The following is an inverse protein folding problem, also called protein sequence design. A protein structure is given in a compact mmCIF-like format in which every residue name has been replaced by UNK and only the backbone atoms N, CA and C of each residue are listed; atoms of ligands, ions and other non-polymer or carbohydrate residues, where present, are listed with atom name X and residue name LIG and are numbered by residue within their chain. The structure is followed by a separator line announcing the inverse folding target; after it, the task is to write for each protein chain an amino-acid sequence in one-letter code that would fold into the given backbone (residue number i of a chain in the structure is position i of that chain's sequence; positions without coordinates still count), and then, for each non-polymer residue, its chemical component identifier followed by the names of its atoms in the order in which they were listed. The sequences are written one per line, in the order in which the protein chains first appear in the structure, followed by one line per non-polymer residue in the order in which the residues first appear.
data_IF_650412026730
#
_entry.id   IF_650412026730
#
_cell.length_a   1.000
_cell.length_b   1.000
_cell.length_c   1.000
_cell.angle_alpha   90.00
_cell.angle_beta   90.00
_cell.angle_gamma   90.00
#
_symmetry.space_group_name_H-M   'P 1'
#
loop_
_entity.id
_entity.type
_entity.pdbx_description
1 polymer ?
#
# COMPACT_ATOMS: atom_id res chain seq x y z
N UNK A 1 -1.46 -32.59 -6.10
CA UNK A 1 -0.51 -31.48 -5.97
C UNK A 1 -0.11 -30.40 -4.95
N UNK A 2 -1.48 -29.82 -5.02
CA UNK A 2 -1.22 -28.50 -3.79
C UNK A 2 -0.81 -28.90 -2.48
N UNK A 3 -0.84 -30.07 -2.13
CA UNK A 3 0.07 -30.78 -0.88
C UNK A 3 1.34 -30.94 -0.36
N UNK A 4 1.48 -31.65 -1.33
CA UNK A 4 3.40 -31.59 -2.37
C UNK A 4 4.22 -29.96 -2.28
N UNK A 5 3.50 -29.11 -2.92
CA UNK A 5 3.79 -27.68 -2.93
C UNK A 5 3.98 -26.86 -1.61
N UNK A 6 2.86 -27.50 -0.91
CA UNK A 6 2.92 -26.80 0.74
C UNK A 6 3.74 -27.30 1.45
N UNK A 7 4.13 -28.90 1.33
CA UNK A 7 5.67 -29.35 2.31
C UNK A 7 6.56 -29.06 1.72
N UNK A 8 7.05 -29.08 0.29
CA UNK A 8 8.02 -28.01 -0.13
C UNK A 8 8.66 -26.97 0.64
N UNK A 9 7.31 -26.03 0.21
CA UNK A 9 7.37 -24.32 0.76
C UNK A 9 7.15 -24.48 2.54
N UNK A 10 7.28 -25.91 3.14
CA UNK A 10 7.56 -25.42 4.63
C UNK A 10 8.32 -26.17 5.06
N UNK A 11 9.00 -26.56 4.13
CA UNK A 11 10.73 -27.47 4.58
C UNK A 11 11.62 -26.41 3.93
N UNK A 12 11.33 -25.81 2.71
CA UNK A 12 12.74 -24.67 2.64
C UNK A 12 12.19 -23.80 3.55
N UNK A 13 11.34 -23.27 4.11
CA UNK A 13 11.05 -22.06 5.54
C UNK A 13 11.71 -22.87 6.70
N UNK A 14 11.53 -24.22 6.31
CA UNK A 14 12.25 -25.07 8.05
C UNK A 14 14.00 -24.84 8.11
N UNK A 15 14.27 -25.00 6.95
CA UNK A 15 15.74 -24.85 6.18
C UNK A 15 16.27 -23.55 6.45
N UNK A 16 15.63 -22.15 5.96
CA UNK A 16 15.86 -21.05 5.86
C UNK A 16 16.01 -21.45 7.48
N UNK A 17 15.28 -21.25 8.03
CA UNK A 17 14.67 -21.05 9.54
C UNK A 17 16.24 -21.49 10.82
N UNK A 18 16.12 -22.71 10.33
CA UNK A 18 17.22 -23.51 10.92
C UNK A 18 18.87 -23.26 11.04
N UNK A 19 19.23 -22.84 9.10
CA UNK A 19 19.97 -22.31 8.59
C UNK A 19 20.71 -20.60 9.58
N UNK A 20 19.86 -20.34 9.64
CA UNK A 20 19.77 -18.63 10.37
C UNK A 20 20.31 -19.03 11.66
N UNK A 21 18.94 -20.16 12.67
CA UNK A 21 19.29 -20.50 13.97
C UNK A 21 20.85 -20.45 13.89
N UNK A 22 21.14 -21.62 13.67
CA UNK A 22 22.81 -22.07 13.66
C UNK A 22 24.10 -20.94 13.37
N UNK A 23 23.42 -20.03 12.60
CA UNK A 23 24.06 -18.98 12.25
C UNK A 23 24.42 -17.50 12.89
N UNK A 24 23.55 -17.80 13.95
CA UNK A 24 22.92 -16.52 14.63
C UNK A 24 23.96 -16.74 15.71
N UNK A 25 24.88 -15.68 16.33
CA UNK A 25 25.89 -16.29 17.52
C UNK A 25 26.94 -16.69 17.21
N UNK A 26 27.30 -17.93 15.92
CA UNK A 26 28.43 -19.05 15.50
C UNK A 26 29.01 -18.09 14.62
N UNK A 27 28.18 -17.81 13.43
CA UNK A 27 29.14 -16.96 12.04
C UNK A 27 28.91 -15.39 12.21
N UNK A 28 27.72 -14.62 12.77
CA UNK A 28 27.35 -13.76 12.68
C UNK A 28 27.12 -13.05 14.34
N UNK A 29 27.58 -12.42 14.86
CA UNK A 29 27.35 -11.71 16.28
C UNK A 29 25.56 -11.25 16.48
N UNK A 30 25.24 -12.38 17.45
CA UNK A 30 23.65 -12.24 17.42
C UNK A 30 22.61 -10.55 17.57
N UNK A 31 23.96 -9.79 18.12
CA UNK A 31 23.48 -8.42 17.54
C UNK A 31 22.69 -7.65 16.42
N UNK A 32 23.86 -8.58 15.30
CA UNK A 32 23.33 -8.20 13.99
C UNK A 32 21.71 -9.08 13.73
N UNK A 33 21.91 -10.19 13.62
CA UNK A 33 20.56 -10.60 13.23
C UNK A 33 19.57 -11.64 14.46
N UNK A 34 19.92 -11.36 15.34
CA UNK A 34 19.57 -12.05 16.35
C UNK A 34 18.80 -13.55 16.40
N UNK A 35 18.41 -14.05 17.38
CA UNK A 35 17.99 -16.22 16.93
C UNK A 35 16.51 -16.05 16.98
N UNK A 36 16.20 -16.67 16.37
CA UNK A 36 14.79 -16.71 15.54
C UNK A 36 13.91 -16.88 16.89
N UNK A 37 14.43 -17.72 17.70
CA UNK A 37 13.67 -17.98 19.13
C UNK A 37 13.49 -16.63 20.01
N UNK A 38 14.67 -15.62 20.11
CA UNK A 38 14.56 -14.57 20.89
C UNK A 38 13.75 -13.33 20.30
N UNK A 39 13.56 -13.48 18.71
CA UNK A 39 12.19 -12.63 18.11
C UNK A 39 11.30 -13.62 18.57
N UNK A 40 10.82 -14.73 18.71
CA UNK A 40 8.96 -15.32 19.18
C UNK A 40 8.67 -14.89 20.31
N UNK A 41 9.96 -14.62 21.54
CA UNK A 41 9.55 -14.47 22.77
C UNK A 41 9.20 -12.99 22.62
N UNK A 42 10.16 -11.81 21.76
CA UNK A 42 9.87 -10.79 22.25
C UNK A 42 7.81 -10.38 21.49
N UNK A 43 8.15 -11.42 20.76
CA UNK A 43 6.33 -11.25 19.99
C UNK A 43 5.46 -11.73 21.17
N UNK A 44 5.80 -12.93 21.39
CA UNK A 44 4.63 -13.54 22.51
C UNK A 44 4.83 -12.57 23.61
N UNK A 45 5.81 -11.86 24.24
CA UNK A 45 5.66 -10.84 25.40
C UNK A 45 4.83 -9.81 24.96
N UNK A 46 4.94 -8.90 23.87
CA UNK A 46 4.44 -8.21 23.32
C UNK A 46 2.66 -8.32 23.03
N UNK A 47 2.57 -9.33 22.34
CA UNK A 47 1.21 -9.74 22.72
C UNK A 47 0.20 -10.20 23.99
N UNK A 48 1.00 -11.08 24.74
CA UNK A 48 0.82 -10.70 26.05
C UNK A 48 0.42 -9.89 27.39
N UNK A 49 1.18 -8.69 27.26
CA UNK A 49 1.46 -7.30 27.78
C UNK A 49 0.21 -6.47 27.09
N UNK A 50 -0.62 -7.06 25.53
CA UNK A 50 -1.12 -6.31 24.91
C UNK A 50 -0.46 -5.13 24.36
N UNK A 51 0.85 -4.22 24.94
CA UNK A 51 1.90 -3.42 24.41
C UNK A 51 1.71 -3.49 22.30
N UNK A 52 1.42 -4.69 22.22
CA UNK A 52 1.73 -4.21 20.29
C UNK A 52 0.40 -3.65 19.99
N UNK A 53 -0.39 -3.68 20.28
CA UNK A 53 -2.09 -3.47 20.18
C UNK A 53 -2.41 -1.87 19.70
N UNK A 54 -1.71 -1.34 20.40
CA UNK A 54 -1.99 0.46 20.08
C UNK A 54 -0.57 0.64 18.86
N UNK A 55 0.30 0.61 18.20
CA UNK A 55 1.06 -0.06 17.63
C UNK A 55 0.40 -0.49 16.25
N UNK A 56 -0.17 -1.89 16.66
CA UNK A 56 -1.32 -1.73 15.23
C UNK A 56 -2.14 -1.09 15.05
N UNK A 57 -2.92 -0.68 15.59
CA UNK A 57 -4.16 0.27 15.65
C UNK A 57 -3.61 1.63 15.18
N UNK A 58 -2.48 1.93 15.57
CA UNK A 58 -2.13 3.18 14.79
C UNK A 58 -1.74 2.94 13.18
N UNK A 59 -1.07 2.03 13.13
CA UNK A 59 -0.35 1.61 11.73
C UNK A 59 -1.94 1.31 10.82
N UNK A 60 -2.95 0.87 11.33
CA UNK A 60 -3.73 0.29 10.66
C UNK A 60 -4.84 1.36 10.19
N UNK A 61 -5.53 2.62 11.42
CA UNK A 61 -6.00 3.59 11.18
C UNK A 61 -5.20 4.62 10.11
N UNK A 62 -3.85 4.96 10.25
CA UNK A 62 -3.17 5.74 9.37
C UNK A 62 -2.93 5.43 8.22
N UNK A 63 -2.96 4.37 7.95
CA UNK A 63 -3.65 2.92 6.36
C UNK A 63 -4.90 3.35 5.72
N UNK A 64 -5.79 3.04 6.49
CA UNK A 64 -7.24 3.03 6.10
C UNK A 64 -7.45 5.00 6.15
N UNK A 65 -7.28 5.78 6.95
CA UNK A 65 -7.85 6.71 6.62
C UNK A 65 -6.69 8.03 5.55
N UNK A 66 -5.34 7.38 5.19
CA UNK A 66 -4.74 7.84 4.38
C UNK A 66 -5.19 7.52 3.07
N UNK A 67 -5.32 5.93 2.64
CA UNK A 67 -5.96 5.31 1.76
C UNK A 67 -7.18 5.71 1.12
N UNK A 68 -7.99 5.84 2.19
CA UNK A 68 -9.46 6.15 1.72
C UNK A 68 -9.68 7.86 1.55
N UNK A 69 -9.17 8.81 2.48
CA UNK A 69 -8.43 10.30 1.60
C UNK A 69 -8.19 10.04 0.10
N UNK A 70 -7.06 9.27 -0.07
CA UNK A 70 -6.53 9.60 -1.84
C UNK A 70 -6.74 8.87 -2.32
N UNK A 71 -7.59 8.13 -2.20
CA UNK A 71 -8.35 7.40 -3.27
C UNK A 71 -9.67 7.59 -3.67
N UNK A 72 -10.78 8.24 -2.90
CA UNK A 72 -11.75 8.80 -3.09
C UNK A 72 -11.26 10.47 -4.15
N UNK A 73 -10.38 10.84 -3.23
CA UNK A 73 -9.65 12.32 -4.28
C UNK A 73 -9.38 11.18 -5.58
N UNK A 74 -8.01 10.70 -5.89
CA UNK A 74 -7.43 10.47 -6.91
C UNK A 74 -8.31 9.77 -7.55
N UNK A 75 -9.74 8.93 -7.03
CA UNK A 75 -10.31 8.50 -8.65
C UNK A 75 -11.27 9.63 -8.69
N UNK A 76 -11.88 10.84 -7.79
CA UNK A 76 -12.81 11.94 -8.15
C UNK A 76 -11.93 12.89 -8.97
N UNK A 77 -10.80 12.85 -8.88
CA UNK A 77 -10.51 14.20 -9.91
C UNK A 77 -9.86 12.86 -11.59
N UNK A 78 -9.54 12.08 -11.27
CA UNK A 78 -9.37 11.63 -12.84
C UNK A 78 -10.37 10.63 -13.31
N UNK A 79 -11.59 10.93 -12.82
CA UNK A 79 -13.08 10.69 -13.39
C UNK A 79 -13.08 12.18 -14.21
N UNK A 80 -13.14 13.49 -13.37
CA UNK A 80 -13.36 14.52 -14.00
C UNK A 80 -12.10 15.46 -15.16
N UNK A 81 -10.83 15.21 -14.76
CA UNK A 81 -10.21 14.93 -15.57
C UNK A 81 -10.13 14.69 -17.21
N UNK A 82 -10.59 13.12 -16.76
CA UNK A 82 -10.62 12.43 -17.99
C UNK A 82 -11.92 12.35 -18.65
N UNK A 83 -13.27 13.35 -18.15
CA UNK A 83 -14.17 13.58 -18.68
C UNK A 83 -13.73 15.32 -19.54
N UNK A 84 -12.75 15.67 -19.23
CA UNK A 84 -12.54 17.31 -19.52
C UNK A 84 -11.06 17.06 -20.52
N UNK A 85 -11.28 16.77 -21.80
CA UNK A 85 -9.83 16.40 -22.39
C UNK A 85 -8.98 17.66 -22.19
N UNK A 86 -9.73 19.04 -22.28
CA UNK A 86 -9.26 20.45 -22.35
C UNK A 86 -7.79 20.87 -21.02
N UNK A 87 -8.88 20.63 -19.76
CA UNK A 87 -8.37 20.03 -18.67
C UNK A 87 -7.47 19.32 -18.14
N UNK A 88 -7.33 17.81 -18.74
CA UNK A 88 -6.08 17.13 -18.75
C UNK A 88 -4.94 17.68 -19.17
N UNK A 89 -5.41 18.00 -20.57
CA UNK A 89 -4.14 18.73 -21.31
C UNK A 89 -3.09 19.77 -20.37
N UNK A 90 -3.86 20.58 -20.02
CA UNK A 90 -3.59 21.83 -19.42
C UNK A 90 -2.56 21.26 -17.94
N UNK A 91 -3.44 20.48 -17.37
CA UNK A 91 -3.07 20.32 -15.58
C UNK A 91 -1.98 19.13 -16.09
N UNK A 92 -2.33 18.31 -17.16
CA UNK A 92 -1.02 17.17 -16.99
C UNK A 92 0.33 17.50 -16.93
N UNK A 93 0.86 18.91 -17.07
CA UNK A 93 2.50 18.80 -16.73
C UNK A 93 2.49 19.04 -15.63
N UNK A 94 1.56 19.67 -14.87
CA UNK A 94 1.38 19.98 -13.14
C UNK A 94 1.07 18.65 -12.48
N UNK A 95 -0.09 17.95 -12.93
CA UNK A 95 -0.03 16.74 -12.40
C UNK A 95 1.47 15.75 -12.30
N UNK A 96 2.12 15.62 -13.34
CA UNK A 96 3.29 14.86 -13.74
C UNK A 96 4.76 15.63 -12.50
N UNK A 97 4.98 16.73 -13.15
CA UNK A 97 5.80 17.32 -12.07
C UNK A 97 5.53 17.05 -10.31
N UNK A 98 4.10 17.35 -10.23
CA UNK A 98 4.18 16.59 -8.80
C UNK A 98 3.90 15.46 -8.73
N UNK A 99 3.73 14.45 -9.08
CA UNK A 99 4.25 13.04 -9.03
C UNK A 99 5.39 12.94 -9.24
N UNK A 100 6.30 13.18 -10.24
CA UNK A 100 8.08 13.22 -10.06
C UNK A 100 8.50 13.88 -8.37
N UNK A 101 7.63 14.25 -7.52
CA UNK A 101 8.56 14.63 -6.47
C UNK A 101 8.81 13.27 -5.45
N UNK A 102 9.68 13.18 -4.71
CA UNK A 102 10.09 11.99 -3.84
C UNK A 102 9.05 12.10 -2.92
N UNK A 103 7.89 11.95 -2.64
CA UNK A 103 6.71 11.99 -1.64
C UNK A 103 7.21 12.20 -0.08
N UNK A 104 8.44 11.29 0.46
CA UNK A 104 9.00 10.33 1.27
C UNK A 104 9.78 12.20 1.40
N UNK A 105 10.18 12.80 0.89
CA UNK A 105 11.11 14.12 1.24
C UNK A 105 10.34 15.41 1.82
N UNK A 106 8.65 15.12 1.30
CA UNK A 106 7.90 15.98 1.68
C UNK A 106 7.37 16.03 3.07
N UNK A 107 7.90 15.08 3.80
CA UNK A 107 7.07 14.48 5.23
C UNK A 107 7.85 15.78 6.35
N UNK A 108 9.36 15.86 6.52
CA UNK A 108 9.14 17.23 7.07
C UNK A 108 8.87 18.11 6.82
N UNK A 109 8.28 18.82 5.58
CA UNK A 109 7.10 20.00 5.25
C UNK A 109 5.64 19.89 6.04
N UNK A 110 5.37 18.44 5.63
CA UNK A 110 4.15 17.97 6.48
C UNK A 110 3.58 17.89 7.82
N UNK A 111 5.33 17.69 8.40
CA UNK A 111 5.14 17.90 9.69
C UNK A 111 5.31 18.89 10.37
N UNK A 112 5.75 20.10 9.87
CA UNK A 112 5.80 21.41 9.81
C UNK A 112 4.33 21.96 10.13
N UNK A 113 3.75 21.48 8.89
CA UNK A 113 2.37 21.86 8.73
C UNK A 113 1.52 21.53 9.81
N UNK A 114 1.49 20.42 9.49
CA UNK A 114 0.40 19.54 10.65
C UNK A 114 0.49 19.31 11.94
N UNK A 115 1.97 19.71 12.40
CA UNK A 115 2.88 18.59 13.37
C UNK A 115 3.20 17.00 13.54
N UNK A 116 3.78 16.53 14.41
CA UNK A 116 4.05 15.53 14.68
C UNK A 116 2.74 14.36 15.15
N UNK A 117 2.64 13.80 14.33
CA UNK A 117 0.91 13.25 15.01
C UNK A 117 0.37 12.54 13.65
N UNK A 118 -0.73 11.77 13.59
CA UNK A 118 -1.95 11.57 12.79
C UNK A 118 -2.37 12.08 11.57
N UNK A 119 -2.47 13.47 11.32
CA UNK A 119 -2.61 14.07 10.14
C UNK A 119 -1.46 14.24 9.55
N UNK A 120 -0.13 14.62 9.76
CA UNK A 120 0.73 14.51 9.01
C UNK A 120 1.39 13.41 7.89
N UNK A 121 1.02 11.92 8.70
CA UNK A 121 1.08 10.32 8.18
C UNK A 121 0.14 10.44 7.76
N UNK A 122 -1.27 10.47 7.37
CA UNK A 122 -2.54 10.56 6.99
C UNK A 122 -1.95 11.05 5.21
N UNK A 123 -1.92 12.54 5.32
CA UNK A 123 -1.84 13.33 4.19
C UNK A 123 -0.65 12.76 3.49
N UNK A 124 0.39 12.61 4.02
CA UNK A 124 1.39 11.76 3.01
C UNK A 124 1.06 10.17 2.64
N UNK A 125 0.22 9.69 3.20
CA UNK A 125 -0.26 8.32 2.24
C UNK A 125 -1.23 8.43 2.01
N UNK A 126 -2.14 9.28 1.86
CA UNK A 126 -3.52 10.06 0.96
C UNK A 126 -2.35 10.79 -0.72
N UNK A 127 -1.60 11.38 -0.40
CA UNK A 127 -0.96 11.89 -1.54
C UNK A 127 -0.23 10.98 -2.57
N UNK A 128 0.28 9.73 -1.63
CA UNK A 128 0.83 8.70 -2.72
C UNK A 128 -0.07 7.84 -3.35
N UNK A 129 -1.46 7.61 -2.96
CA UNK A 129 -2.79 6.85 -3.48
C UNK A 129 -3.49 7.83 -4.34
N UNK A 130 -3.56 8.86 -3.94
CA UNK A 130 -4.15 10.05 -4.70
C UNK A 130 -3.10 10.22 -6.54
N UNK A 131 -2.06 10.07 -6.28
CA UNK A 131 -1.73 10.13 -7.66
C UNK A 131 -1.49 8.92 -8.11
N UNK A 132 -1.35 7.57 -7.30
CA UNK A 132 -1.23 6.37 -8.28
C UNK A 132 -2.79 5.57 -8.87
N UNK A 133 -3.99 6.56 -8.10
CA UNK A 133 -5.06 6.01 -8.53
C UNK A 133 -5.49 7.36 -9.35
N UNK A 134 -5.32 8.44 -9.10
CA UNK A 134 -5.40 9.75 -10.44
C UNK A 134 -5.24 9.01 -12.02
N UNK A 135 -3.70 8.44 -11.84
CA UNK A 135 -3.28 8.24 -12.78
C UNK A 135 -3.62 6.58 -13.68
N UNK A 136 -4.00 5.59 -12.88
CA UNK A 136 -5.02 4.16 -13.01
C UNK A 136 -6.58 4.58 -13.50
N UNK A 137 -7.07 5.88 -12.99
CA UNK A 137 -7.89 6.05 -13.43
C UNK A 137 -7.98 6.58 -14.65
N UNK A 138 -6.73 7.92 -15.41
CA UNK A 138 -6.85 8.49 -16.20
C UNK A 138 -6.17 7.46 -17.21
N UNK A 139 -5.23 6.29 -17.12
CA UNK A 139 -4.86 5.61 -17.98
C UNK A 139 -6.19 4.71 -18.32
N UNK A 140 -7.18 4.14 -17.96
CA UNK A 140 -8.52 3.94 -17.99
C UNK A 140 -9.38 4.44 -18.91
N UNK A 141 -9.70 6.01 -18.66
CA UNK A 141 -9.76 6.71 -19.55
C UNK A 141 -9.09 6.45 -20.68
N UNK A 142 -8.33 6.77 -21.03
CA UNK A 142 -7.49 7.12 -22.14
C UNK A 142 -7.81 5.57 -23.00
N UNK A 143 -7.62 4.69 -22.25
CA UNK A 143 -7.92 3.39 -23.08
C UNK A 143 -8.88 2.42 -23.76
N UNK A 144 -10.07 3.68 -23.48
CA UNK A 144 -11.55 3.59 -24.08
C UNK A 144 -11.67 3.77 -25.80
N UNK A 145 -11.86 2.87 -26.72
CA UNK A 145 -11.44 2.93 -28.00
C UNK A 145 -12.46 3.96 -28.42
N UNK A 146 -11.67 5.58 -28.80
CA UNK A 146 -12.57 6.85 -29.63
C UNK A 146 -13.53 5.82 -30.81
N UNK A 147 -13.12 5.05 -31.55
CA UNK A 147 -14.24 4.69 -32.33
C UNK A 147 -15.32 3.84 -32.10
N UNK A 148 -14.97 3.30 -31.51
CA UNK A 148 -16.23 2.78 -30.37
C UNK A 148 -17.61 4.15 -29.81
N UNK A 149 -16.61 5.00 -29.44
CA UNK A 149 -17.45 6.09 -28.81
C UNK A 149 -18.44 6.70 -29.94
N UNK A 150 -16.98 6.88 -30.79
CA UNK A 150 -18.26 8.03 -32.43
C UNK A 150 -19.45 7.15 -33.23
N UNK A 151 -18.90 5.44 -32.79
CA UNK A 151 -19.65 4.79 -33.60
C UNK A 151 -21.36 5.28 -33.23
N UNK A 152 -21.29 5.27 -31.54
CA UNK A 152 -22.30 5.16 -30.28
C UNK A 152 -23.19 6.69 -30.56
N UNK A 153 -22.12 7.58 -30.94
CA UNK A 153 -22.60 8.92 -31.21
C UNK A 153 -23.38 8.78 -32.49
N UNK A 154 -22.92 8.41 -33.32
CA UNK A 154 -23.62 7.78 -34.60
C UNK A 154 -25.47 7.43 -34.68
N UNK A 155 -24.98 6.42 -33.70
CA UNK A 155 -26.12 5.54 -32.84
C UNK A 155 -27.70 6.46 -32.22
N UNK A 156 -27.28 7.66 -31.76
CA UNK A 156 -28.02 8.88 -31.05
C UNK A 156 -27.35 8.73 -29.53
N UNK A 157 -26.86 7.77 -29.15
CA UNK A 157 -26.26 7.88 -27.65
C UNK A 157 -25.80 9.05 -27.20
N UNK A 158 -26.45 9.74 -26.17
CA UNK A 158 -26.20 10.71 -25.48
C UNK A 158 -24.78 10.78 -24.64
N UNK A 159 -24.20 12.26 -24.43
CA UNK A 159 -22.54 11.66 -23.72
C UNK A 159 -22.93 11.11 -22.16
N UNK A 160 -24.44 11.21 -21.62
CA UNK A 160 -24.30 11.06 -20.32
C UNK A 160 -24.43 9.37 -20.37
N UNK A 161 -24.98 9.03 -21.36
CA UNK A 161 -25.36 7.59 -21.78
C UNK A 161 -23.77 6.56 -22.11
N UNK A 162 -22.69 7.43 -22.50
CA UNK A 162 -22.01 7.28 -23.44
C UNK A 162 -20.31 6.57 -21.75
N UNK A 163 -20.73 7.78 -20.96
CA UNK A 163 -20.44 7.81 -19.54
C UNK A 163 -20.50 6.94 -19.30
N UNK A 164 -22.16 6.75 -18.90
CA UNK A 164 -22.50 5.76 -17.31
C UNK A 164 -22.47 4.39 -18.02
N UNK A 165 -22.55 3.94 -19.36
CA UNK A 165 -23.27 2.71 -19.73
C UNK A 165 -21.40 1.99 -20.46
N UNK A 166 -20.83 2.91 -21.23
CA UNK A 166 -19.68 2.64 -21.70
C UNK A 166 -18.21 2.82 -20.85
N UNK A 167 -17.89 4.13 -20.83
CA UNK A 167 -16.77 4.88 -19.90
C UNK A 167 -16.45 4.15 -18.63
N UNK A 168 -17.48 4.93 -17.78
CA UNK A 168 -17.37 4.02 -16.38
C UNK A 168 -17.45 2.43 -16.10
N UNK A 169 -18.03 1.75 -16.65
CA UNK A 169 -18.25 0.54 -16.76
C UNK A 169 -16.29 -0.14 -17.29
N UNK A 170 -16.29 0.31 -18.33
CA UNK A 170 -14.46 -0.09 -18.97
C UNK A 170 -13.47 0.27 -17.78
N UNK A 171 -13.86 1.69 -17.36
CA UNK A 171 -12.29 2.09 -16.47
C UNK A 171 -12.22 1.07 -14.90
N UNK A 172 -13.64 0.44 -14.66
CA UNK A 172 -13.41 -0.26 -13.20
C UNK A 172 -12.25 -1.64 -13.34
N UNK A 173 -11.97 -2.18 -14.10
CA UNK A 173 -10.55 -2.78 -13.86
C UNK A 173 -9.30 -2.40 -13.95
N UNK A 174 -9.33 -0.84 -14.76
CA UNK A 174 -8.03 -0.33 -14.53
C UNK A 174 -7.88 0.37 -12.57
N UNK A 175 -9.19 0.93 -12.19
CA UNK A 175 -9.31 1.30 -10.84
C UNK A 175 -9.38 -0.08 -9.91
N UNK A 176 -9.66 -0.71 -10.22
CA UNK A 176 -8.97 -2.22 -9.41
C UNK A 176 -7.64 -2.37 -9.15
N UNK A 177 -7.32 -2.58 -10.71
CA UNK A 177 -5.58 -3.06 -10.62
C UNK A 177 -5.07 -1.84 -9.74
N UNK A 178 -5.71 -0.70 -10.07
CA UNK A 178 -4.93 0.44 -9.33
C UNK A 178 -5.21 0.06 -7.79
N UNK A 179 -5.84 0.24 -7.07
CA UNK A 179 -6.04 -0.59 -5.87
C UNK A 179 -5.59 -1.11 -5.56
N UNK A 180 -5.20 -2.47 -5.74
CA UNK A 180 -4.40 -3.70 -5.62
C UNK A 180 -2.65 -3.12 -5.38
N UNK A 181 -2.47 -1.99 -6.61
CA UNK A 181 -1.17 -1.64 -6.51
C UNK A 181 -1.00 -0.19 -5.57
N UNK A 182 -1.50 0.73 -5.50
CA UNK A 182 -1.72 1.35 -4.08
C UNK A 182 -1.91 1.01 -2.68
N UNK A 183 -2.50 -0.05 -2.29
CA UNK A 183 -2.07 -0.58 -1.32
C UNK A 183 -0.99 -1.27 -0.42
N UNK A 184 -0.15 -1.47 -1.28
CA UNK A 184 1.14 -1.53 -0.89
C UNK A 184 1.75 -0.57 -1.17
N UNK A 185 1.89 0.42 -1.75
CA UNK A 185 2.30 1.75 -1.61
C UNK A 185 1.89 2.26 -0.30
N UNK A 186 0.54 2.21 0.03
CA UNK A 186 0.02 2.83 1.01
C UNK A 186 0.60 2.16 2.50
N UNK A 187 0.49 0.97 2.44
CA UNK A 187 1.42 0.01 3.50
C UNK A 187 2.91 0.44 3.53
N UNK A 188 3.84 0.76 2.76
CA UNK A 188 5.05 0.91 2.65
C UNK A 188 5.42 2.35 3.06
N UNK A 189 4.19 3.52 2.77
CA UNK A 189 4.60 4.83 3.17
C UNK A 189 3.72 4.81 4.36
N UNK A 190 3.10 4.33 4.72
CA UNK A 190 2.52 4.25 6.47
C UNK A 190 3.59 4.16 7.55
N UNK A 191 4.58 3.01 6.86
CA UNK A 191 5.50 2.39 7.48
C UNK A 191 6.85 3.36 8.06
N UNK A 192 7.13 4.33 6.44
CA UNK A 192 8.06 5.22 6.46
C UNK A 192 7.48 6.45 7.35
N UNK A 193 6.41 6.91 7.10
CA UNK A 193 5.91 8.05 8.05
C UNK A 193 5.41 7.85 9.17
N UNK A 194 5.79 6.36 10.47
CA UNK A 194 5.82 6.00 11.28
C UNK A 194 7.21 5.77 12.18
N UNK A 195 7.88 5.30 11.31
CA UNK A 195 9.38 5.35 11.66
C UNK A 195 9.74 6.46 11.98
N UNK A 196 9.40 7.95 11.39
CA UNK A 196 10.15 9.41 10.90
C UNK A 196 9.16 10.53 11.92
N UNK A 197 8.31 10.22 12.08
CA UNK A 197 7.19 11.04 12.53
C UNK A 197 6.31 10.42 13.62
N UNK A 198 6.70 9.81 14.52
CA UNK A 198 5.61 9.64 15.12
C UNK A 198 6.19 9.01 16.10
N UNK A 199 5.10 8.57 17.52
CA UNK A 199 5.72 7.75 19.01
C UNK A 199 4.66 6.68 19.22
N UNK A 200 3.90 6.03 17.95
CA UNK A 200 3.08 4.96 18.07
C UNK A 200 3.21 4.18 16.37
N UNK A 201 3.24 3.25 16.31
CA UNK A 201 2.75 2.15 14.95
C UNK A 201 3.95 1.53 14.93
N UNK A 202 3.89 0.44 14.23
CA UNK A 202 4.89 -0.69 13.57
C UNK A 202 6.13 -0.07 13.55
N UNK A 203 5.88 1.11 12.48
CA UNK A 203 7.09 1.61 11.62
C UNK A 203 7.85 2.27 13.22
N UNK A 204 6.84 2.98 13.53
CA UNK A 204 7.92 3.47 15.12
C UNK A 204 9.20 2.17 15.80
N UNK A 205 8.03 0.98 16.14
CA UNK A 205 8.65 0.43 16.91
C UNK A 205 9.77 -0.44 16.34
N UNK A 206 9.68 -0.57 15.00
CA UNK A 206 10.69 -1.05 14.35
C UNK A 206 11.96 -0.21 14.24
N UNK A 207 11.49 1.01 14.18
CA UNK A 207 12.81 2.48 14.04
C UNK A 207 13.02 2.71 15.63
N UNK A 208 12.06 2.63 16.73
CA UNK A 208 12.74 2.80 17.92
C UNK A 208 13.54 1.20 18.83
N UNK A 209 13.66 0.21 17.97
CA UNK A 209 14.11 -1.35 18.41
C UNK A 209 15.43 -0.80 17.69
N UNK A 210 15.75 -0.69 16.73
CA UNK A 210 16.71 -0.12 16.09
C UNK A 210 18.04 0.82 16.63
N UNK A 211 17.30 2.29 16.98
CA UNK A 211 17.83 3.05 17.67
C UNK A 211 18.31 2.69 18.82
N UNK A 212 17.66 2.01 19.57
CA UNK A 212 18.09 0.94 21.05
C UNK A 212 19.32 -0.55 20.82
N UNK A 213 19.37 -0.52 19.20
CA UNK A 213 20.63 -2.04 18.85
C UNK A 213 19.89 -3.39 18.74
N UNK A 214 18.73 -3.18 19.41
CA UNK A 214 17.58 -4.17 19.95
C UNK A 214 17.46 -4.74 18.45
N UNK A 215 18.30 -6.15 17.64
CA UNK A 215 18.02 -6.68 16.85
C UNK A 215 16.72 -7.50 16.61
N UNK A 216 16.68 -8.35 18.08
CA UNK A 216 15.67 -8.95 18.35
C UNK A 216 13.98 -8.50 17.87
N UNK A 217 13.69 -6.67 18.68
CA UNK A 217 12.65 -6.53 18.54
C UNK A 217 12.40 -5.91 17.01
N UNK A 218 13.68 -5.24 16.63
CA UNK A 218 13.25 -4.78 15.30
C UNK A 218 12.94 -5.87 14.36
N UNK A 219 13.77 -7.43 14.60
CA UNK A 219 12.90 -8.93 13.68
C UNK A 219 12.01 -8.82 14.21
N UNK A 220 11.11 -8.90 15.63
CA UNK A 220 9.74 -8.91 16.18
C UNK A 220 8.75 -7.88 15.34
N UNK A 221 9.27 -6.60 15.20
CA UNK A 221 8.16 -5.45 14.57
C UNK A 221 8.13 -5.87 13.04
N UNK A 222 9.07 -6.34 12.11
CA UNK A 222 8.96 -6.73 10.51
C UNK A 222 8.26 -7.52 10.79
N UNK A 223 8.17 -8.83 11.50
CA UNK A 223 7.39 -9.96 11.26
C UNK A 223 5.74 -9.43 11.94
N UNK A 224 5.74 -8.73 12.73
CA UNK A 224 4.55 -7.99 12.88
C UNK A 224 3.73 -7.67 11.60
N UNK A 225 4.51 -6.83 11.31
CA UNK A 225 3.85 -6.00 10.51
C UNK A 225 4.11 -7.00 8.85
N UNK A 226 4.53 -7.80 9.07
CA UNK A 226 4.39 -8.88 7.41
C UNK A 226 3.26 -9.41 7.67
N UNK A 227 2.66 -9.90 8.92
CA UNK A 227 1.47 -10.46 9.25
C UNK A 227 0.29 -9.94 9.03
N UNK A 228 0.66 -8.09 9.49
CA UNK A 228 -0.58 -7.55 9.34
C UNK A 228 -0.83 -7.28 7.69
N UNK A 229 0.23 -7.07 7.39
CA UNK A 229 0.23 -6.68 5.44
C UNK A 229 -0.08 -8.26 4.69
N UNK A 230 0.50 -9.03 5.36
CA UNK A 230 -0.60 -10.13 4.81
C UNK A 230 -1.81 -9.98 4.90
N UNK A 231 -2.57 -10.16 6.15
CA UNK A 231 -4.02 -10.33 6.22
C UNK A 231 -4.35 -9.27 5.46
N UNK A 232 -4.03 -8.03 5.31
CA UNK A 232 -4.17 -6.92 4.22
C UNK A 232 -4.50 -7.19 2.86
N UNK A 233 -3.73 -7.74 2.11
CA UNK A 233 -2.95 -7.62 0.66
C UNK A 233 -3.54 -9.58 0.44
N UNK A 234 -3.86 -10.36 1.19
CA UNK A 234 -4.07 -11.57 0.68
C UNK A 234 -5.85 -11.83 0.58
N UNK A 235 -6.61 -10.81 0.89
CA UNK A 235 -7.79 -10.94 0.69
C UNK A 235 -8.50 -9.93 -0.37
N UNK A 236 -7.38 -9.09 -0.76
CA UNK A 236 -7.44 -8.32 -1.62
C UNK A 236 -7.61 -8.85 -3.08
N UNK A 237 -6.48 -9.99 -2.80
CA UNK A 237 -5.77 -10.83 -4.36
C UNK A 237 -6.71 -11.98 -4.81
N UNK A 238 -7.50 -12.62 -4.08
CA UNK A 238 -8.58 -13.31 -3.52
C UNK A 238 -9.58 -12.83 -4.78
N UNK A 239 -9.98 -11.39 -3.86
CA UNK A 239 -11.73 -10.78 -4.74
C UNK A 239 -11.25 -10.34 -6.08
N UNK A 240 -9.80 -10.32 -6.22
CA UNK A 240 -9.07 -9.74 -7.73
C UNK A 240 -9.31 -10.74 -8.60
N UNK A 241 -9.12 -12.51 -8.52
CA UNK A 241 -9.34 -13.76 -8.97
C UNK A 241 -10.38 -13.70 -9.38
N UNK A 242 -11.77 -13.45 -8.52
CA UNK A 242 -12.87 -13.61 -8.74
C UNK A 242 -13.65 -12.48 -9.93
N UNK A 243 -13.36 -11.32 -9.92
CA UNK A 243 -13.41 -10.29 -10.75
C UNK A 243 -12.71 -10.63 -12.13
N UNK A 244 -11.63 -10.97 -12.62
CA UNK A 244 -10.89 -11.27 -13.77
C UNK A 244 -12.08 -12.03 -14.72
N UNK A 245 -13.17 -11.59 -15.77
CA UNK A 245 -13.85 -12.26 -16.57
C UNK A 245 -12.62 -12.98 -17.33
N UNK A 246 -12.92 -14.44 -16.82
CA UNK A 246 -12.04 -15.72 -18.35
C UNK A 246 -11.82 -14.97 -19.35
N UNK A 247 -10.84 -14.72 -19.69
CA UNK A 247 -10.51 -14.49 -21.01
C UNK A 247 -10.81 -15.48 -21.91
N UNK A 248 -12.09 -15.15 -22.71
CA UNK A 248 -12.44 -15.47 -23.73
C UNK A 248 -11.54 -15.82 -25.29
#
# INVERSE_FOLDING_TARGET
MRLSTIGQQAAVLAVVLVAWHLASGTLIPAFYISDPLSISRVIVDWFASGSVWIHIGSTMLTLFLGYALGASLGIACGLILGLAPRAERVLSPFIAALYGLPKVALLPLLVILFGIGLLSKVVLVASVVFFLLLYATLGGMADVDRDTMDGLRLMGATEGEIVRKVRLPAILPWIYTGFRTSIGYALTTTVVSEALSSNRGLGFLIEHAAVQFNAAGVFAAVVVLLVLSSVIMVPLGMLENRMKPTKL
#
